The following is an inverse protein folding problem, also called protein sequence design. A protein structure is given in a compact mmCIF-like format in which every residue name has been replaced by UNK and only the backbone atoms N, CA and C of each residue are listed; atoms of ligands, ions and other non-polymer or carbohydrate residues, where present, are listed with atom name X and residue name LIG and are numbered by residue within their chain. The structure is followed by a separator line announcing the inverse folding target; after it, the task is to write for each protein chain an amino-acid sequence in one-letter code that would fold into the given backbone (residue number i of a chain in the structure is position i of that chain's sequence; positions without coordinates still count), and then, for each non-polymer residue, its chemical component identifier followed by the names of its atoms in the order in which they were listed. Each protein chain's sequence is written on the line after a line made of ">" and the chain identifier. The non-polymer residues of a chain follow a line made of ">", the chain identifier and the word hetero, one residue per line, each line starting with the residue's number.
data_IF_645395710378
#
_entry.id   IF_645395710378
#
_cell.length_a   1.000
_cell.length_b   1.000
_cell.length_c   1.000
_cell.angle_alpha   90.00
_cell.angle_beta   90.00
_cell.angle_gamma   90.00
#
_symmetry.space_group_name_H-M   'P 1'
#
loop_
_entity.id
_entity.type
_entity.pdbx_description
1 polymer ?
#
# COMPACT_ATOMS: atom_id res chain seq x y z
N UNK A 1 9.84 7.43 -2.95
CA UNK A 1 8.71 7.63 -3.42
C UNK A 1 8.03 8.87 -2.86
N UNK A 2 7.22 8.63 -1.56
CA UNK A 2 7.00 9.14 -0.55
C UNK A 2 7.52 10.56 -0.23
N UNK A 3 8.27 10.94 -0.15
CA UNK A 3 8.74 11.88 -0.13
C UNK A 3 9.18 12.95 -0.85
N UNK A 4 9.26 12.88 -2.18
CA UNK A 4 8.81 13.26 -3.58
C UNK A 4 7.78 13.89 -3.46
N UNK A 5 6.46 12.81 -3.47
CA UNK A 5 5.44 13.27 -3.96
C UNK A 5 4.64 14.06 -2.76
N UNK A 6 4.72 13.88 -1.41
CA UNK A 6 3.79 14.25 -0.45
C UNK A 6 3.11 15.57 -0.52
N UNK A 7 4.50 16.73 -0.82
CA UNK A 7 3.79 18.00 -1.20
C UNK A 7 2.95 18.10 -2.11
N UNK A 8 2.59 17.31 -3.10
CA UNK A 8 1.96 17.19 -4.14
C UNK A 8 0.21 16.66 -3.94
N UNK A 9 0.53 15.93 -2.77
CA UNK A 9 -0.91 15.21 -2.85
C UNK A 9 -1.02 13.81 -2.63
N UNK A 10 0.37 13.30 -3.00
CA UNK A 10 0.28 11.84 -2.85
C UNK A 10 0.40 11.67 -1.30
N UNK A 11 -0.30 10.57 -0.79
CA UNK A 11 -0.40 9.65 0.75
C UNK A 11 -0.33 8.13 0.01
N UNK A 12 1.32 7.81 1.28
CA UNK A 12 1.22 5.80 1.01
C UNK A 12 0.55 5.65 2.52
N UNK A 13 -0.08 4.37 2.52
CA UNK A 13 -0.48 3.81 3.89
C UNK A 13 -0.27 2.47 3.40
N UNK A 14 0.53 2.20 5.05
CA UNK A 14 1.12 0.58 4.94
C UNK A 14 0.03 0.10 5.90
N UNK A 15 -0.02 -1.04 5.45
CA UNK A 15 -0.73 -2.19 6.24
C UNK A 15 -0.43 -3.81 6.33
N UNK A 16 0.84 -3.99 7.35
CA UNK A 16 1.62 -4.65 7.87
C UNK A 16 0.54 -6.19 7.92
N UNK A 17 1.20 -7.31 7.69
CA UNK A 17 0.17 -8.29 7.74
C UNK A 17 1.41 -9.59 7.65
N UNK A 18 0.28 -10.51 8.21
CA UNK A 18 1.34 -12.22 8.17
C UNK A 18 0.72 -12.94 7.32
N UNK A 19 -0.21 -12.73 6.33
CA UNK A 19 -0.30 -13.19 5.58
C UNK A 19 0.29 -14.07 4.88
N UNK A 20 1.38 -14.02 4.26
CA UNK A 20 2.22 -14.27 3.57
C UNK A 20 3.16 -15.04 4.15
N UNK A 21 3.67 -16.02 4.19
CA UNK A 21 4.81 -17.11 4.96
C UNK A 21 5.38 -16.76 6.22
N UNK A 22 4.61 -16.03 7.09
CA UNK A 22 4.82 -15.87 8.22
C UNK A 22 5.56 -14.34 8.22
N UNK A 23 6.52 -13.99 7.21
CA UNK A 23 7.23 -12.71 7.32
C UNK A 23 6.66 -11.64 8.36
N UNK A 24 5.75 -11.33 8.75
CA UNK A 24 5.45 -10.30 9.88
C UNK A 24 4.74 -10.67 11.41
N UNK A 25 5.58 -11.77 11.94
CA UNK A 25 4.89 -12.25 13.29
C UNK A 25 4.67 -11.07 14.45
N UNK A 26 5.74 -10.49 14.35
CA UNK A 26 5.98 -9.38 15.47
C UNK A 26 4.50 -9.28 15.84
N UNK A 27 4.48 -8.21 16.96
CA UNK A 27 3.49 -7.25 17.65
C UNK A 27 3.49 -5.70 16.78
N UNK A 28 2.31 -5.43 16.58
CA UNK A 28 2.06 -3.82 16.03
C UNK A 28 3.30 -2.80 16.68
N UNK A 29 4.14 -3.16 17.72
CA UNK A 29 4.50 -2.26 18.12
C UNK A 29 5.94 -2.03 17.76
N UNK A 30 6.83 -3.89 17.56
CA UNK A 30 7.59 -4.37 16.81
C UNK A 30 7.81 -3.90 15.50
N UNK A 31 6.79 -4.11 14.78
CA UNK A 31 6.33 -4.13 13.43
C UNK A 31 6.44 -2.42 13.24
N UNK A 32 6.23 -1.23 13.86
CA UNK A 32 6.37 -0.35 14.03
C UNK A 32 7.53 0.72 14.07
N UNK A 33 8.82 -0.01 15.21
CA UNK A 33 9.71 0.29 15.49
C UNK A 33 10.84 -0.59 14.34
N UNK A 34 10.54 -1.91 13.86
CA UNK A 34 11.50 -2.49 12.96
C UNK A 34 11.05 -1.57 11.66
N UNK A 35 10.07 -0.80 10.99
CA UNK A 35 9.66 -0.29 9.89
C UNK A 35 10.49 0.99 10.10
N UNK A 36 10.10 1.74 11.29
CA UNK A 36 10.79 2.99 11.46
C UNK A 36 12.72 3.50 11.71
N UNK A 37 12.88 2.20 12.36
CA UNK A 37 14.54 1.64 12.47
C UNK A 37 15.55 1.42 11.75
N UNK A 38 14.62 0.84 10.66
CA UNK A 38 15.31 -0.04 9.54
C UNK A 38 15.32 0.34 8.36
N UNK A 39 14.13 0.84 7.84
CA UNK A 39 13.10 1.35 6.72
C UNK A 39 13.32 2.57 6.58
N UNK A 40 13.03 3.58 7.63
CA UNK A 40 13.21 5.19 7.76
C UNK A 40 11.59 5.07 7.06
N UNK A 41 10.38 4.58 7.43
CA UNK A 41 9.55 4.26 6.88
C UNK A 41 8.89 6.22 7.52
N UNK A 42 8.06 6.61 6.71
CA UNK A 42 7.63 8.28 7.01
C UNK A 42 6.38 8.00 6.89
N UNK A 43 5.39 7.52 6.19
CA UNK A 43 4.37 6.98 5.77
C UNK A 43 3.26 6.71 6.63
N UNK A 44 2.51 6.65 6.87
CA UNK A 44 1.23 6.29 8.33
C UNK A 44 1.16 4.61 7.87
N UNK A 45 1.36 3.85 8.82
CA UNK A 45 1.16 2.61 9.21
C UNK A 45 0.16 2.25 10.03
N UNK A 46 -0.94 1.41 9.49
CA UNK A 46 -1.73 0.35 10.01
C UNK A 46 -1.30 -0.48 11.42
N UNK A 47 -2.37 -0.92 11.83
CA UNK A 47 -2.50 -2.06 12.78
C UNK A 47 -1.89 -3.43 11.77
N UNK A 48 -1.44 -4.21 12.30
CA UNK A 48 -1.48 -5.83 11.73
C UNK A 48 -2.98 -6.20 11.15
N UNK A 49 -2.71 -6.72 9.78
CA UNK A 49 -4.26 -6.67 9.61
C UNK A 49 -4.04 -8.18 8.44
N UNK A 50 -5.88 -9.14 8.73
CA UNK A 50 -5.79 -9.68 7.45
C UNK A 50 -5.64 -9.07 5.66
N UNK A 51 -5.60 -9.02 4.86
CA UNK A 51 -5.53 -8.26 3.81
C UNK A 51 -6.24 -9.66 2.27
N UNK A 52 -6.06 -10.71 3.03
CA UNK A 52 -6.69 -11.69 1.90
C UNK A 52 -7.46 -12.46 2.58
N UNK A 53 -8.38 -13.61 1.64
CA UNK A 53 -9.09 -14.62 2.05
C UNK A 53 -10.44 -13.80 2.94
N UNK A 54 -10.96 -14.94 3.17
CA UNK A 54 -12.42 -14.74 3.45
C UNK A 54 -12.27 -13.70 4.90
N UNK A 55 -11.14 -13.56 5.77
CA UNK A 55 -10.78 -12.02 6.79
C UNK A 55 -10.32 -10.86 6.69
N UNK A 56 -9.97 -11.06 5.42
CA UNK A 56 -9.41 -10.12 4.86
C UNK A 56 -10.33 -8.46 5.60
N UNK A 57 -9.68 -7.54 5.84
CA UNK A 57 -10.34 -6.24 6.02
C UNK A 57 -11.10 -5.63 5.05
N UNK A 58 -12.10 -4.86 5.58
CA UNK A 58 -13.64 -4.46 4.30
C UNK A 58 -12.40 -3.45 3.36
N UNK A 59 -11.73 -2.81 3.61
CA UNK A 59 -11.02 -2.36 2.53
C UNK A 59 -10.23 -3.07 1.63
N UNK A 60 -9.54 -4.50 1.97
CA UNK A 60 -8.95 -4.96 1.04
C UNK A 60 -10.05 -5.96 0.29
N UNK A 61 -10.83 -6.59 1.32
CA UNK A 61 -12.08 -6.93 1.01
C UNK A 61 -12.90 -6.52 -0.86
N UNK A 62 -13.33 -4.81 -0.67
CA UNK A 62 -13.93 -4.55 -1.38
C UNK A 62 -12.86 -3.70 -2.26
N UNK A 63 -11.58 -3.76 -2.02
CA UNK A 63 -10.82 -3.48 -3.27
C UNK A 63 -10.51 -5.01 -4.03
N UNK A 64 -10.29 -5.99 -3.69
CA UNK A 64 -10.01 -7.31 -3.86
C UNK A 64 -11.55 -7.85 -4.87
N UNK A 65 -12.51 -7.26 -4.80
CA UNK A 65 -13.49 -7.34 -5.58
C UNK A 65 -13.75 -6.50 -7.08
N UNK A 66 -12.78 -5.49 -7.40
CA UNK A 66 -12.53 -4.50 -7.93
C UNK A 66 -11.21 -4.61 -8.94
N UNK A 67 -10.34 -5.66 -8.13
CA UNK A 67 -9.07 -6.02 -8.67
C UNK A 67 -9.05 -7.59 -8.48
N UNK A 68 -7.30 -7.94 -8.52
CA UNK A 68 -6.84 -8.79 -7.91
C UNK A 68 -6.86 -8.67 -6.14
N UNK A 69 -6.75 -9.45 -5.37
CA UNK A 69 -6.38 -9.59 -4.31
C UNK A 69 -4.84 -9.68 -4.11
N UNK A 70 -4.40 -9.18 -2.67
CA UNK A 70 -3.17 -9.41 -2.57
C UNK A 70 -2.88 -10.84 -2.85
N UNK A 71 -1.26 -11.34 -3.42
CA UNK A 71 -0.90 -12.18 -3.54
C UNK A 71 0.54 -13.13 -3.09
N UNK A 72 1.28 -11.72 -2.40
CA UNK A 72 2.29 -11.74 -1.31
C UNK A 72 2.55 -10.52 -0.81
N UNK A 73 3.64 -10.36 -0.13
CA UNK A 73 4.05 -8.85 0.13
C UNK A 73 3.98 -7.81 -0.94
N UNK A 74 3.87 -6.15 -0.58
CA UNK A 74 4.01 -5.58 -1.31
C UNK A 74 3.24 -5.10 -2.38
N UNK A 75 1.84 -5.60 -2.65
CA UNK A 75 0.97 -5.82 -3.49
C UNK A 75 0.46 -4.06 -3.04
N UNK A 76 0.37 -3.24 -4.20
CA UNK A 76 0.00 -1.87 -4.56
C UNK A 76 -1.29 -1.70 -4.89
N UNK A 77 -2.17 -0.75 -4.34
CA UNK A 77 -3.55 -0.49 -4.62
C UNK A 77 -3.48 1.09 -5.13
N UNK A 78 -3.62 1.82 -6.28
CA UNK A 78 -3.87 3.26 -6.37
C UNK A 78 -5.15 3.82 -6.35
N UNK A 79 -5.49 4.57 -5.38
CA UNK A 79 -7.22 5.12 -5.11
C UNK A 79 -6.98 6.70 -5.60
N UNK A 80 -7.54 6.99 -6.26
CA UNK A 80 -7.78 8.79 -6.58
C UNK A 80 -8.40 9.59 -5.48
N UNK A 81 -8.10 10.70 -5.45
CA UNK A 81 -8.48 12.01 -4.49
C UNK A 81 -9.95 11.82 -4.33
N UNK A 82 -10.92 11.58 -5.07
CA UNK A 82 -12.17 10.70 -4.77
C UNK A 82 -12.48 9.29 -3.79
N UNK A 83 -11.28 8.82 -3.80
CA UNK A 83 -11.45 7.36 -3.23
C UNK A 83 -11.82 6.55 -3.91
N UNK A 84 -12.06 6.59 -5.42
CA UNK A 84 -12.05 5.30 -6.57
C UNK A 84 -10.83 4.44 -6.82
N UNK A 85 -11.33 3.49 -6.24
CA UNK A 85 -9.91 2.63 -7.20
C UNK A 85 -9.69 3.07 -8.85
N UNK A 86 -8.12 3.39 -8.81
CA UNK A 86 -7.80 3.13 -10.15
C UNK A 86 -7.36 2.04 -10.65
N UNK A 87 -6.04 1.30 -9.99
CA UNK A 87 -5.27 0.35 -10.72
C UNK A 87 -5.01 -0.72 -9.31
N UNK A 88 -4.10 -1.63 -9.52
CA UNK A 88 -3.74 -2.27 -8.92
C UNK A 88 -2.31 -2.87 -9.77
N UNK A 89 -1.29 -3.20 -8.39
CA UNK A 89 0.21 -3.29 -8.88
C UNK A 89 1.06 -4.62 -8.19
N UNK A 90 0.88 -5.55 -9.02
CA UNK A 90 1.69 -6.94 -8.28
C UNK A 90 3.14 -6.64 -7.49
N UNK A 91 3.10 -7.92 -6.69
CA UNK A 91 4.41 -7.53 -5.20
C UNK A 91 5.76 -7.52 -5.99
N UNK A 92 5.56 -7.79 -7.14
CA UNK A 92 6.98 -7.77 -8.40
C UNK A 92 6.72 -6.44 -8.99
N UNK A 93 6.02 -5.69 -8.80
CA UNK A 93 6.04 -3.99 -9.34
C UNK A 93 6.82 -3.42 -8.49
N UNK A 94 8.56 -2.88 -8.89
CA UNK A 94 9.54 -2.37 -8.03
C UNK A 94 8.10 -0.54 -8.02
N UNK A 95 8.54 -0.32 -6.71
CA UNK A 95 7.87 1.31 -6.08
C UNK A 95 8.57 2.27 -7.07
N UNK A 96 9.92 2.09 -7.72
CA UNK A 96 10.15 2.57 -8.54
C UNK A 96 9.62 2.99 -10.19
N UNK A 97 8.83 1.90 -10.40
CA UNK A 97 8.59 1.28 -11.69
C UNK A 97 7.94 2.35 -12.43
N UNK A 98 8.56 3.08 -13.68
CA UNK A 98 8.07 3.71 -14.48
C UNK A 98 6.44 4.00 -14.17
N UNK A 99 5.96 2.81 -15.19
CA UNK A 99 4.56 2.21 -15.07
C UNK A 99 3.35 3.35 -14.03
N UNK A 100 4.12 2.49 -12.86
CA UNK A 100 3.49 3.15 -11.34
C UNK A 100 3.77 4.86 -11.16
N UNK A 101 4.82 5.11 -11.76
CA UNK A 101 5.57 6.40 -11.58
C UNK A 101 4.39 7.30 -12.29
N UNK A 102 4.11 7.22 -13.51
CA UNK A 102 3.32 7.72 -14.70
C UNK A 102 2.08 7.75 -14.50
N UNK A 103 1.24 6.52 -13.73
CA UNK A 103 0.06 6.74 -12.98
C UNK A 103 -0.09 7.32 -11.91
N UNK A 104 0.62 7.52 -11.06
CA UNK A 104 0.85 8.62 -10.01
C UNK A 104 0.93 9.94 -10.14
N UNK A 105 1.66 10.39 -11.15
CA UNK A 105 1.96 11.68 -11.30
C UNK A 105 0.83 12.39 -12.29
N UNK A 106 0.08 11.46 -13.35
CA UNK A 106 -1.06 11.57 -14.00
C UNK A 106 -2.47 12.26 -13.03
N UNK A 107 -2.57 11.41 -11.63
CA UNK A 107 -3.54 11.66 -11.12
C UNK A 107 -3.04 13.03 -9.88
N UNK A 108 -1.63 13.56 -9.95
CA UNK A 108 -1.24 14.28 -8.98
C UNK A 108 -1.43 15.81 -9.61
N UNK A 109 -1.41 15.79 -11.08
CA UNK A 109 -1.53 16.60 -12.56
C UNK A 109 -2.55 17.14 -12.93
N UNK A 110 -3.58 16.24 -12.33
CA UNK A 110 -4.98 16.86 -12.42
C UNK A 110 -5.43 17.54 -11.53
N UNK A 111 -5.68 18.77 -11.24
CA UNK A 111 -6.55 20.01 -10.63
C UNK A 111 -7.71 19.54 -10.49
N UNK A 112 -8.00 19.07 -9.56
CA UNK A 112 -9.39 19.00 -8.44
C UNK A 112 -10.04 20.22 -8.59
#
# INVERSE_FOLDING_TARGET
>A
MHEKYKSRGLTILGFPSNDFGNQEPGSNKEIADFCENTYGVKFPMFAKTKVKGPDANKLFYDLAKKSEQPRWNFHKYLINRNGNFVKSYSSFTSPTSRKLLIDIEKLLSSTT
#
